data_IF_622293378917
#
_entry.id   IF_622293378917
#
_cell.length_a   1.000
_cell.length_b   1.000
_cell.length_c   1.000
_cell.angle_alpha   90.00
_cell.angle_beta   90.00
_cell.angle_gamma   90.00
#
_symmetry.space_group_name_H-M   'P 1'
#
loop_
_entity.id
_entity.type
_entity.pdbx_description
1 polymer ?
#
# COMPACT_ATOMS: atom_id res chain seq x y z
N UNK A 1 -7.28 -94.79 -39.86
CA UNK A 1 -8.16 -94.24 -41.01
C UNK A 1 -8.86 -93.02 -40.56
N UNK A 2 -8.03 -92.07 -41.68
CA UNK A 2 -9.39 -91.03 -41.94
C UNK A 2 -9.73 -89.52 -41.11
N UNK A 3 -9.66 -88.75 -41.38
CA UNK A 3 -9.31 -87.56 -42.26
C UNK A 3 -8.78 -86.37 -41.81
N UNK A 4 -8.24 -85.47 -42.01
CA UNK A 4 -8.39 -84.21 -42.72
C UNK A 4 -9.19 -82.80 -41.70
N UNK A 5 -8.77 -81.83 -41.36
CA UNK A 5 -8.41 -80.34 -41.99
C UNK A 5 -8.06 -79.74 -41.10
N UNK A 6 -6.92 -78.48 -41.50
CA UNK A 6 -6.46 -77.65 -41.13
C UNK A 6 -7.38 -76.31 -42.07
N UNK A 7 -7.21 -75.25 -41.49
CA UNK A 7 -6.23 -73.83 -41.20
C UNK A 7 -7.01 -73.19 -40.44
N UNK A 8 -5.62 -72.30 -39.92
CA UNK A 8 -5.49 -70.26 -39.79
C UNK A 8 -5.40 -70.21 -38.51
N UNK A 9 -4.74 -69.18 -38.05
CA UNK A 9 -3.70 -68.06 -38.86
C UNK A 9 -2.96 -67.41 -37.84
N UNK A 10 -1.63 -67.16 -38.35
CA UNK A 10 -0.80 -66.74 -36.99
C UNK A 10 0.06 -66.02 -38.28
N UNK A 11 0.33 -64.38 -38.34
CA UNK A 11 1.05 -63.52 -39.15
C UNK A 11 1.45 -62.60 -38.43
N UNK A 12 2.65 -62.37 -38.23
CA UNK A 12 3.10 -61.84 -36.80
C UNK A 12 3.30 -59.71 -38.41
N UNK A 13 2.58 -58.65 -37.76
CA UNK A 13 2.86 -57.60 -38.19
C UNK A 13 2.84 -56.53 -37.04
N UNK A 14 4.19 -55.26 -36.87
CA UNK A 14 5.20 -54.83 -37.50
C UNK A 14 5.81 -53.72 -36.53
N UNK A 15 6.75 -53.19 -36.33
CA UNK A 15 7.60 -51.92 -36.27
C UNK A 15 6.27 -50.53 -37.03
N UNK A 16 6.26 -49.42 -36.31
CA UNK A 16 6.77 -48.14 -36.27
C UNK A 16 6.45 -46.98 -35.59
N UNK A 17 7.23 -46.40 -35.72
CA UNK A 17 7.51 -44.82 -35.27
C UNK A 17 7.13 -43.29 -35.48
N UNK A 18 6.56 -42.79 -34.20
CA UNK A 18 6.02 -41.28 -34.05
C UNK A 18 4.89 -40.97 -35.26
N UNK A 19 4.34 -39.87 -34.03
CA UNK A 19 3.51 -39.05 -34.50
C UNK A 19 3.18 -38.02 -33.26
N UNK A 20 3.09 -36.74 -33.22
CA UNK A 20 2.31 -35.93 -32.01
C UNK A 20 0.91 -35.63 -31.82
N UNK A 21 0.31 -35.66 -31.02
CA UNK A 21 -0.77 -34.97 -30.79
C UNK A 21 -1.67 -34.79 -29.22
N UNK A 22 -1.23 -33.90 -28.36
CA UNK A 22 -2.02 -32.89 -27.87
C UNK A 22 -3.23 -34.13 -27.03
N UNK A 23 -3.17 -34.44 -25.43
CA UNK A 23 -4.23 -34.50 -24.86
C UNK A 23 -4.16 -33.65 -23.55
N UNK A 24 -4.96 -32.87 -22.80
CA UNK A 24 -5.12 -31.73 -22.76
C UNK A 24 -4.94 -32.17 -20.87
N UNK A 25 -5.11 -31.54 -19.90
CA UNK A 25 -5.48 -31.73 -18.57
C UNK A 25 -5.52 -32.93 -17.67
N UNK A 26 -4.49 -32.78 -16.73
CA UNK A 26 -4.16 -33.59 -15.21
C UNK A 26 -3.47 -32.43 -14.20
N UNK A 27 -3.32 -31.98 -13.34
CA UNK A 27 -4.66 -32.08 -11.81
C UNK A 27 -4.72 -30.65 -11.12
N UNK A 28 -5.43 -30.63 -10.49
CA UNK A 28 -4.77 -29.74 -9.51
C UNK A 28 -6.01 -29.96 -8.41
N UNK A 29 -5.71 -30.99 -7.27
CA UNK A 29 -6.15 -31.25 -6.50
C UNK A 29 -5.67 -31.19 -5.06
N UNK A 30 -6.79 -30.25 -4.56
CA UNK A 30 -6.68 -30.14 -2.75
C UNK A 30 -5.91 -29.50 -2.31
N UNK A 31 -5.68 -28.38 -1.41
CA UNK A 31 -5.60 -28.39 0.04
C UNK A 31 -6.82 -27.39 0.36
N UNK A 32 -8.00 -28.04 0.28
CA UNK A 32 -9.15 -27.32 1.35
C UNK A 32 -8.80 -28.40 2.24
N UNK A 33 -8.51 -27.48 3.38
CA UNK A 33 -9.08 -28.09 4.89
C UNK A 33 -9.21 -27.03 5.78
N UNK A 34 -10.67 -27.05 6.32
CA UNK A 34 -11.25 -26.07 7.49
C UNK A 34 -11.14 -25.04 7.52
N UNK A 35 -11.61 -23.92 7.46
CA UNK A 35 -12.66 -22.65 7.83
C UNK A 35 -13.55 -23.30 8.33
N UNK A 36 -13.51 -23.00 9.51
CA UNK A 36 -14.92 -23.46 10.65
C UNK A 36 -16.22 -22.54 10.08
N UNK A 37 -17.02 -22.20 9.61
CA UNK A 37 -17.73 -21.45 9.57
C UNK A 37 -18.53 -20.34 10.97
N UNK A 38 -18.59 -19.16 10.89
CA UNK A 38 -18.78 -18.31 12.45
C UNK A 38 -18.06 -18.35 13.48
N UNK A 39 -16.85 -17.45 13.53
CA UNK A 39 -16.41 -16.45 14.58
C UNK A 39 -16.35 -15.06 14.58
N UNK A 40 -16.83 -14.04 14.42
CA UNK A 40 -16.44 -12.84 14.39
C UNK A 40 -15.29 -13.01 15.32
N UNK A 41 -14.08 -13.34 15.05
CA UNK A 41 -13.42 -12.93 16.14
C UNK A 41 -12.43 -11.52 16.25
N UNK A 42 -12.37 -10.98 17.48
CA UNK A 42 -12.13 -9.86 17.78
C UNK A 42 -10.70 -9.77 16.99
N UNK A 43 -10.31 -8.76 16.25
CA UNK A 43 -8.96 -8.43 15.93
C UNK A 43 -8.39 -8.00 17.32
N UNK A 44 -7.46 -8.25 16.99
CA UNK A 44 -6.09 -8.05 18.32
C UNK A 44 -5.49 -6.88 18.18
N UNK A 45 -5.57 -6.17 18.40
CA UNK A 45 -4.96 -4.53 18.61
C UNK A 45 -3.21 -5.08 18.30
N UNK A 46 -2.74 -4.48 17.36
CA UNK A 46 -1.15 -4.82 16.91
C UNK A 46 -0.80 -4.14 15.54
N UNK A 47 0.05 -3.21 15.52
CA UNK A 47 -0.18 -3.04 14.12
C UNK A 47 0.47 -4.30 12.87
N UNK A 48 -0.49 -5.02 12.29
CA UNK A 48 0.04 -5.59 11.41
C UNK A 48 0.33 -5.35 9.94
N UNK A 49 1.47 -5.23 9.43
CA UNK A 49 1.81 -4.84 8.54
C UNK A 49 0.09 -5.23 7.41
N UNK A 50 -0.06 -4.38 7.10
CA UNK A 50 -1.34 -4.40 6.77
C UNK A 50 -0.88 -5.09 4.89
N UNK A 51 -0.94 -6.17 4.71
CA UNK A 51 -0.83 -6.70 3.68
C UNK A 51 -2.49 -6.58 2.98
N UNK A 52 -2.61 -5.95 2.16
CA UNK A 52 -4.19 -5.33 1.59
C UNK A 52 -4.13 -6.13 0.26
N UNK A 53 -5.34 -7.00 0.38
CA UNK A 53 -5.69 -7.14 -0.75
C UNK A 53 -6.76 -6.19 -1.01
N UNK A 54 -6.32 -5.68 -2.56
CA UNK A 54 -7.01 -4.79 -3.37
C UNK A 54 -8.45 -5.47 -3.76
N UNK A 55 -8.21 -6.65 -4.70
CA UNK A 55 -9.29 -6.50 -5.55
C UNK A 55 -10.29 -7.86 -4.69
N UNK A 56 -9.96 -7.83 -3.29
CA UNK A 56 -10.52 -8.86 -2.68
C UNK A 56 -10.66 -10.65 -3.19
N UNK A 57 -9.09 -10.97 -3.69
CA UNK A 57 -9.35 -12.12 -3.87
C UNK A 57 -8.79 -13.14 -2.52
N UNK A 58 -8.76 -12.49 -1.58
CA UNK A 58 -8.00 -13.28 -0.31
C UNK A 58 -6.44 -13.47 -0.08
N UNK A 59 -5.62 -12.57 -1.60
CA UNK A 59 -4.21 -12.36 -1.29
C UNK A 59 -3.98 -11.49 -1.60
N UNK A 60 -2.58 -10.62 -0.72
CA UNK A 60 -2.18 -9.45 -0.76
C UNK A 60 -1.31 -8.79 -1.94
N UNK A 61 -2.17 -7.83 -2.71
CA UNK A 61 -1.33 -7.04 -3.34
C UNK A 61 0.40 -6.61 -3.02
N UNK A 62 0.53 -6.07 -3.99
CA UNK A 62 1.86 -5.45 -4.32
C UNK A 62 1.69 -4.06 -5.28
N UNK A 63 2.47 -2.85 -4.53
CA UNK A 63 3.03 -1.86 -5.14
C UNK A 63 4.18 -1.41 -5.82
N UNK A 64 4.38 -1.15 -7.22
CA UNK A 64 5.45 -0.86 -7.99
C UNK A 64 5.27 1.04 -8.15
N UNK A 65 6.62 1.27 -8.11
CA UNK A 65 6.81 3.05 -8.30
C UNK A 65 8.05 3.27 -9.32
N UNK A 66 7.37 3.89 -10.22
CA UNK A 66 8.46 4.36 -11.32
C UNK A 66 8.68 6.26 -11.28
N UNK A 67 9.30 6.39 -10.20
CA UNK A 67 8.95 8.17 -9.70
C UNK A 67 10.01 8.89 -11.08
N UNK A 68 10.57 8.21 -11.97
CA UNK A 68 11.09 8.86 -12.98
C UNK A 68 10.54 8.86 -14.38
N UNK A 69 9.52 8.57 -14.38
CA UNK A 69 8.48 8.03 -16.02
C UNK A 69 8.00 9.49 -16.18
N UNK A 70 8.59 9.68 -17.24
CA UNK A 70 8.06 10.61 -18.27
C UNK A 70 6.64 10.15 -19.69
N UNK A 71 5.73 11.14 -18.59
CA UNK A 71 4.66 10.90 -19.54
C UNK A 71 3.94 11.65 -20.43
N UNK A 72 3.25 12.49 -20.94
CA UNK A 72 3.27 13.53 -21.36
C UNK A 72 3.98 14.72 -21.25
N UNK A 73 4.37 14.91 -19.57
CA UNK A 73 5.10 15.59 -18.69
C UNK A 73 6.90 15.16 -18.20
N UNK A 74 7.70 15.62 -18.47
CA UNK A 74 8.66 14.74 -17.61
C UNK A 74 8.62 14.71 -16.35
N UNK A 75 8.86 13.63 -15.89
CA UNK A 75 9.46 13.08 -14.54
C UNK A 75 7.63 13.45 -13.84
N UNK A 76 6.95 13.18 -13.95
CA UNK A 76 5.52 13.20 -13.61
C UNK A 76 5.46 11.35 -12.55
N UNK A 77 6.23 10.72 -13.16
CA UNK A 77 6.40 9.41 -12.10
C UNK A 77 4.80 8.71 -12.45
N UNK A 78 4.71 7.31 -11.68
CA UNK A 78 3.43 6.45 -12.05
C UNK A 78 3.25 5.46 -11.26
N UNK A 79 2.34 5.08 -10.40
CA UNK A 79 2.29 3.79 -9.21
C UNK A 79 1.67 2.82 -9.61
N UNK A 80 2.15 1.52 -9.73
CA UNK A 80 1.54 0.43 -10.18
C UNK A 80 0.67 -0.08 -8.73
N UNK A 81 -0.47 -0.76 -9.09
CA UNK A 81 -1.41 -1.70 -8.14
C UNK A 81 -0.97 -3.38 -8.79
N UNK A 82 -0.29 -3.80 -8.18
CA UNK A 82 -0.43 -5.61 -8.95
C UNK A 82 -0.71 -6.59 -7.85
N UNK A 83 -1.60 -7.34 -8.52
CA UNK A 83 -2.43 -8.34 -7.97
C UNK A 83 -0.93 -9.45 -7.18
N UNK A 84 -1.25 -9.62 -6.32
CA UNK A 84 -0.64 -10.59 -5.24
C UNK A 84 -0.94 -12.19 -5.86
N UNK A 85 -1.75 -12.77 -6.40
CA UNK A 85 -2.35 -13.75 -7.21
C UNK A 85 -1.44 -13.95 -8.48
N UNK A 86 -1.97 -13.08 -9.14
CA UNK A 86 -1.21 -12.93 -10.63
C UNK A 86 -0.04 -12.33 -11.30
N UNK A 87 0.53 -11.72 -10.42
CA UNK A 87 1.35 -10.77 -10.80
C UNK A 87 1.14 -10.13 -11.92
N UNK A 88 -0.37 -9.77 -12.22
CA UNK A 88 -1.24 -8.68 -13.14
C UNK A 88 -1.09 -7.28 -12.86
N UNK A 89 -0.80 -6.27 -13.75
CA UNK A 89 -1.41 -4.79 -13.07
C UNK A 89 -2.85 -5.09 -13.22
N UNK A 90 -3.41 -4.62 -11.66
CA UNK A 90 -4.92 -4.12 -11.53
C UNK A 90 -5.10 -2.82 -12.15
N UNK A 91 -4.06 -1.73 -11.89
CA UNK A 91 -4.33 -0.45 -12.53
C UNK A 91 -2.96 0.46 -12.32
N UNK A 92 -3.26 1.47 -13.49
CA UNK A 92 -1.85 2.57 -12.86
C UNK A 92 -2.35 3.75 -12.61
N UNK A 93 -1.49 4.55 -12.26
CA UNK A 93 -1.39 5.97 -11.43
C UNK A 93 -0.68 6.86 -12.07
N UNK A 94 -0.83 7.78 -12.43
CA UNK A 94 0.22 8.71 -13.21
C UNK A 94 -0.03 10.10 -12.18
N UNK A 95 1.54 10.70 -12.25
CA UNK A 95 1.60 12.26 -11.56
C UNK A 95 0.89 13.05 -13.11
N UNK A 96 0.39 13.95 -12.36
CA UNK A 96 -0.25 14.64 -13.40
C UNK A 96 0.20 16.41 -13.72
N UNK A 97 1.52 16.70 -13.42
CA UNK A 97 2.53 17.42 -13.34
C UNK A 97 3.83 17.47 -13.60
N UNK A 98 4.39 18.25 -14.27
CA UNK A 98 5.97 17.98 -14.58
C UNK A 98 6.47 18.20 -13.64
N UNK A 99 7.82 17.41 -13.59
CA UNK A 99 8.57 17.25 -12.43
C UNK A 99 7.79 16.82 -10.88
N UNK A 100 6.85 16.38 -10.63
CA UNK A 100 6.34 16.34 -9.59
C UNK A 100 6.45 15.43 -8.59
N UNK A 101 7.31 13.99 -9.42
CA UNK A 101 8.21 13.12 -8.32
C UNK A 101 6.60 12.48 -8.32
N UNK A 102 5.55 12.31 -8.63
CA UNK A 102 4.06 11.40 -8.26
C UNK A 102 5.26 10.03 -8.17
N UNK A 103 4.32 9.47 -6.71
CA UNK A 103 5.01 8.14 -6.02
C UNK A 103 6.10 7.84 -5.62
N UNK A 104 6.82 9.56 -4.60
CA UNK A 104 8.42 9.50 -4.28
C UNK A 104 8.07 8.79 -2.82
N UNK A 105 7.24 8.87 -2.11
CA UNK A 105 6.80 8.01 -1.12
C UNK A 105 5.05 7.63 -1.24
N UNK A 106 4.92 6.48 -0.60
CA UNK A 106 3.54 5.55 -1.01
C UNK A 106 3.59 5.20 0.43
N UNK A 107 2.00 5.11 0.66
CA UNK A 107 1.54 4.18 1.69
C UNK A 107 -0.17 3.88 1.85
N UNK A 108 -0.21 2.38 1.79
CA UNK A 108 -1.26 2.00 2.22
C UNK A 108 -2.12 1.83 3.55
N UNK A 109 -3.08 2.75 3.61
CA UNK A 109 -3.61 2.21 4.77
C UNK A 109 -5.00 2.93 5.13
N UNK A 110 -5.88 2.27 6.45
CA UNK A 110 -7.35 2.87 6.41
C UNK A 110 -6.82 3.95 7.66
N UNK A 111 -7.69 5.17 6.66
CA UNK A 111 -7.50 6.35 7.73
C UNK A 111 -8.55 6.85 8.32
N UNK A 112 -9.55 6.37 7.92
CA UNK A 112 -10.85 6.23 8.36
C UNK A 112 -10.78 5.11 9.29
N UNK A 113 -11.33 5.17 10.87
CA UNK A 113 -11.45 3.78 11.66
C UNK A 113 -12.94 3.19 10.71
N UNK A 114 -12.54 1.70 10.57
CA UNK A 114 -13.30 0.83 9.71
C UNK A 114 -13.66 1.25 8.32
N UNK A 115 -13.15 2.10 7.89
CA UNK A 115 -13.16 2.72 6.41
C UNK A 115 -12.75 1.87 5.18
N UNK A 116 -12.63 2.52 4.22
CA UNK A 116 -12.07 1.40 2.88
C UNK A 116 -10.87 1.66 3.19
N UNK A 117 -9.87 0.85 2.44
CA UNK A 117 -8.63 0.95 2.10
C UNK A 117 -8.10 1.88 1.32
N UNK A 118 -7.06 3.03 1.46
CA UNK A 118 -6.44 4.15 0.90
C UNK A 118 -5.25 3.91 0.79
N UNK A 119 -5.07 4.07 -0.72
CA UNK A 119 -3.82 4.28 -1.29
C UNK A 119 -3.18 6.14 -1.19
N UNK A 120 -2.32 5.86 -0.53
CA UNK A 120 -1.81 7.71 -0.11
C UNK A 120 -0.12 7.90 -0.93
N UNK A 121 -0.61 8.57 -2.16
CA UNK A 121 0.88 9.23 -2.53
C UNK A 121 1.60 10.38 -2.71
N UNK A 122 2.46 10.76 -2.31
CA UNK A 122 3.08 11.55 -2.54
C UNK A 122 4.04 12.17 -3.62
N UNK A 123 3.89 13.60 -4.21
CA UNK A 123 3.86 14.16 -4.66
C UNK A 123 5.35 15.49 -4.70
N UNK A 124 6.18 15.25 -4.38
CA UNK A 124 7.02 16.38 -3.34
C UNK A 124 7.32 17.85 -4.65
N UNK A 125 7.10 17.65 -5.79
CA UNK A 125 7.47 18.53 -6.86
C UNK A 125 6.10 19.39 -7.08
N UNK A 126 5.03 18.53 -7.06
CA UNK A 126 3.73 18.97 -7.31
C UNK A 126 3.26 20.87 -6.57
N UNK A 127 2.75 21.42 -7.20
CA UNK A 127 1.99 22.73 -7.06
C UNK A 127 3.21 23.60 -6.83
N UNK A 128 4.16 23.61 -7.72
CA UNK A 128 5.69 24.30 -8.21
C UNK A 128 6.64 24.17 -6.87
N UNK A 129 7.08 22.65 -7.12
CA UNK A 129 7.53 22.36 -5.89
C UNK A 129 7.35 22.36 -4.00
N UNK A 130 5.97 22.97 -3.94
CA UNK A 130 4.91 22.76 -2.72
C UNK A 130 5.30 21.53 -2.46
N UNK A 131 5.02 20.77 -3.04
CA UNK A 131 4.52 19.33 -2.80
C UNK A 131 3.10 19.16 -2.29
N UNK A 132 3.09 17.70 -2.36
CA UNK A 132 1.42 17.43 -1.82
C UNK A 132 1.01 15.92 -1.79
N UNK A 133 0.21 15.36 -1.06
CA UNK A 133 -0.32 13.95 -0.81
C UNK A 133 -1.50 13.49 -1.13
N UNK A 134 -1.40 12.81 -2.19
CA UNK A 134 -2.99 12.22 -3.12
C UNK A 134 -3.31 10.89 -2.39
N UNK A 135 -4.60 10.98 -2.27
CA UNK A 135 -5.21 10.17 -1.61
C UNK A 135 -5.82 9.46 -2.63
N UNK A 136 -6.12 8.63 -2.32
CA UNK A 136 -6.71 7.19 -3.40
C UNK A 136 -7.70 6.20 -3.25
N UNK A 137 -8.55 5.75 -3.63
CA UNK A 137 -9.38 4.22 -3.33
C UNK A 137 -8.48 3.44 -3.83
N UNK A 138 -7.82 2.61 -2.79
CA UNK A 138 -7.26 1.44 -3.31
C UNK A 138 -7.70 0.28 -4.51
N UNK A 139 -9.31 0.35 -3.78
CA UNK A 139 -10.09 -0.66 -4.87
C UNK A 139 -10.32 0.12 -6.19
N UNK A 140 -10.21 1.65 -6.39
CA UNK A 140 -10.11 1.16 -7.81
C UNK A 140 -9.63 2.62 -8.44
N UNK A 141 -8.05 3.39 -7.52
CA UNK A 141 -7.78 3.97 -8.16
C UNK A 141 -7.87 5.14 -8.23
N UNK A 142 -9.47 5.68 -7.81
CA UNK A 142 -9.66 6.89 -8.30
C UNK A 142 -9.65 7.94 -6.67
N UNK A 143 -9.13 8.85 -7.50
CA UNK A 143 -8.34 9.97 -6.47
C UNK A 143 -9.49 10.80 -5.70
N UNK A 144 -9.25 10.40 -4.35
CA UNK A 144 -10.78 11.42 -3.22
C UNK A 144 -10.74 12.38 -2.90
N UNK A 145 -9.12 13.00 -2.41
CA UNK A 145 -8.44 14.10 -2.10
C UNK A 145 -6.96 14.33 -2.25
N UNK A 146 -6.52 15.35 -1.66
CA UNK A 146 -5.02 15.80 -1.32
C UNK A 146 -5.22 17.12 -0.30
N UNK A 147 -3.72 16.69 0.32
CA UNK A 147 -3.36 17.15 1.47
C UNK A 147 -2.18 18.49 0.36
N UNK A 148 -1.80 19.72 0.61
CA UNK A 148 -1.27 20.63 0.23
C UNK A 148 -0.37 20.87 1.24
N UNK A 149 0.87 21.86 0.67
CA UNK A 149 1.64 22.30 1.99
C UNK A 149 0.98 23.35 2.49
N UNK A 150 1.38 23.70 3.32
CA UNK A 150 0.97 25.07 4.67
C UNK A 150 1.50 26.30 3.49
N UNK A 151 1.40 27.49 3.69
CA UNK A 151 2.15 28.63 3.20
C UNK A 151 3.62 28.48 3.66
N UNK A 152 4.11 28.74 3.30
CA UNK A 152 5.67 29.00 3.18
C UNK A 152 6.31 27.81 3.88
N UNK A 153 5.66 26.85 3.09
CA UNK A 153 6.31 25.64 3.56
C UNK A 153 6.77 24.55 2.39
N UNK A 154 7.25 23.52 2.11
CA UNK A 154 7.17 22.26 1.28
C UNK A 154 7.05 21.20 1.83
N UNK A 155 6.14 19.78 1.47
CA UNK A 155 6.13 18.77 2.11
C UNK A 155 6.17 17.56 0.75
N UNK A 156 6.15 16.41 1.22
CA UNK A 156 6.10 15.45 0.73
C UNK A 156 7.10 14.55 0.02
N UNK A 157 8.24 14.80 1.09
CA UNK A 157 9.55 13.85 0.57
C UNK A 157 9.22 12.65 1.55
N UNK A 158 9.02 12.63 2.94
CA UNK A 158 8.30 11.38 3.53
C UNK A 158 7.05 11.93 4.17
N UNK A 159 6.51 10.38 4.57
CA UNK A 159 5.35 10.64 5.45
C UNK A 159 4.57 9.45 5.72
N UNK A 160 4.04 9.57 7.20
CA UNK A 160 3.43 8.13 7.82
C UNK A 160 2.00 8.35 8.49
N UNK A 161 1.11 7.49 8.48
CA UNK A 161 -0.18 7.24 9.33
C UNK A 161 -0.33 6.79 10.72
N UNK A 162 -0.50 7.98 11.68
CA UNK A 162 -0.37 7.86 12.84
C UNK A 162 -1.77 7.33 13.65
N UNK A 163 -1.75 7.17 14.77
CA UNK A 163 -3.20 6.85 15.34
C UNK A 163 -3.88 8.25 15.59
N UNK A 164 -5.41 8.15 15.14
CA UNK A 164 -6.38 9.08 15.56
C UNK A 164 -5.57 10.05 16.86
N UNK A 165 -5.50 11.41 16.79
CA UNK A 165 -5.10 12.14 17.64
C UNK A 165 -5.67 13.32 18.06
N UNK A 166 -6.98 13.46 17.23
CA UNK A 166 -8.02 14.30 17.65
C UNK A 166 -8.91 14.04 18.16
N UNK A 167 -9.89 12.81 18.28
CA UNK A 167 -10.67 11.94 18.20
C UNK A 167 -11.77 11.66 17.70
N UNK A 168 -11.95 12.55 16.38
CA UNK A 168 -12.63 12.33 14.99
C UNK A 168 -12.96 11.34 14.57
N UNK A 169 -12.46 10.20 15.07
CA UNK A 169 -12.86 8.70 14.25
C UNK A 169 -11.44 8.74 13.21
N UNK A 170 -10.82 9.33 12.39
CA UNK A 170 -9.70 9.45 11.01
C UNK A 170 -8.60 9.84 12.25
N UNK A 171 -7.39 8.60 11.43
CA UNK A 171 -6.04 8.78 11.78
C UNK A 171 -5.35 10.31 11.10
N UNK A 172 -4.53 10.56 11.63
CA UNK A 172 -3.61 11.55 10.91
C UNK A 172 -2.23 11.28 10.25
N UNK A 173 -2.15 12.42 9.67
CA UNK A 173 -0.75 12.48 9.11
C UNK A 173 0.18 12.81 9.44
N UNK A 174 1.58 12.08 9.37
CA UNK A 174 2.69 12.68 10.07
C UNK A 174 3.40 13.24 8.72
N UNK A 175 3.89 14.40 7.98
CA UNK A 175 4.46 14.75 6.51
C UNK A 175 5.66 15.40 7.10
N UNK A 176 6.83 14.60 6.31
CA UNK A 176 8.35 15.68 6.56
C UNK A 176 8.23 17.02 5.47
N UNK A 177 8.58 17.81 5.95
CA UNK A 177 8.62 18.90 5.12
C UNK A 177 9.92 20.34 5.68
N UNK A 178 10.01 21.51 5.19
CA UNK A 178 10.72 22.10 5.78
C UNK A 178 9.82 23.86 5.23
N UNK A 179 10.49 24.49 6.13
CA UNK A 179 9.94 26.23 6.22
C UNK A 179 10.33 26.87 4.65
N UNK A 180 9.83 27.24 4.14
CA UNK A 180 10.69 28.40 2.67
C UNK A 180 11.60 28.73 3.21
N UNK A 181 12.40 29.40 2.79
CA UNK A 181 13.86 29.87 3.02
C UNK A 181 14.87 29.10 3.79
N UNK A 182 14.54 28.25 4.48
CA UNK A 182 15.49 27.02 5.54
C UNK A 182 15.30 25.95 5.24
N UNK A 183 16.40 25.68 4.20
CA UNK A 183 16.09 24.06 3.73
C UNK A 183 16.46 23.24 5.18
N UNK A 184 17.46 23.80 5.67
CA UNK A 184 18.21 22.98 7.26
C UNK A 184 16.92 23.10 8.30
N UNK A 185 15.91 23.56 8.20
CA UNK A 185 15.01 23.84 9.50
C UNK A 185 13.84 22.24 9.15
N UNK A 186 13.87 21.48 9.09
CA UNK A 186 13.03 20.36 8.63
C UNK A 186 11.74 20.25 9.87
N UNK A 187 11.27 19.89 9.52
CA UNK A 187 9.32 20.18 10.37
C UNK A 187 9.28 18.52 10.11
N UNK A 188 8.33 18.20 10.64
CA UNK A 188 7.29 17.64 10.58
C UNK A 188 5.95 18.05 10.82
N UNK A 189 5.22 18.09 9.93
CA UNK A 189 3.66 18.36 9.67
C UNK A 189 2.91 17.41 9.98
N UNK A 190 1.79 18.17 11.02
CA UNK A 190 0.47 17.04 11.60
C UNK A 190 -0.64 16.94 10.84
N UNK A 191 -1.30 16.62 9.81
CA UNK A 191 -2.28 16.89 9.52
C UNK A 191 -3.63 15.87 9.71
N UNK A 192 -4.98 16.61 10.08
CA UNK A 192 -6.36 16.12 9.99
C UNK A 192 -6.56 14.75 9.01
N UNK A 193 -6.37 13.56 8.88
CA UNK A 193 -7.12 12.69 8.08
C UNK A 193 -7.91 12.88 7.23
N UNK A 194 -9.07 13.22 8.10
CA UNK A 194 -10.21 13.79 7.41
C UNK A 194 -10.54 14.89 6.44
N UNK A 195 -9.75 16.17 7.11
CA UNK A 195 -9.87 17.45 6.60
C UNK A 195 -8.83 17.63 5.89
N UNK A 196 -7.40 17.30 6.43
CA UNK A 196 -6.30 18.03 5.69
C UNK A 196 -6.07 19.28 6.45
N UNK A 197 -6.50 19.55 7.52
CA UNK A 197 -6.67 20.74 8.11
C UNK A 197 -5.29 20.80 8.86
N UNK A 198 -4.03 21.45 9.38
CA UNK A 198 -2.73 21.65 9.54
C UNK A 198 -3.40 21.69 10.71
N UNK A 199 -2.99 20.14 11.95
CA UNK A 199 -2.83 20.63 13.31
C UNK A 199 -1.93 21.03 14.43
N UNK A 200 -0.90 20.61 13.80
CA UNK A 200 0.58 21.40 14.30
C UNK A 200 1.79 20.92 13.48
N UNK A 201 2.61 21.51 13.61
CA UNK A 201 4.05 22.02 13.26
C UNK A 201 4.88 21.30 14.25
N UNK A 202 5.91 20.79 14.28
CA UNK A 202 7.06 20.07 15.09
C UNK A 202 8.14 20.13 14.43
N UNK A 203 9.10 20.44 15.57
CA UNK A 203 10.17 20.42 15.29
C UNK A 203 10.88 18.88 16.25
N UNK A 204 10.49 17.82 15.18
CA UNK A 204 10.51 16.74 15.58
C UNK A 204 11.01 15.84 14.19
N UNK A 205 11.91 14.81 13.72
CA UNK A 205 12.11 13.98 12.51
C UNK A 205 10.35 13.18 12.73
N UNK A 206 10.52 12.48 11.56
CA UNK A 206 8.94 11.83 11.41
C UNK A 206 9.06 10.50 12.19
N UNK A 207 10.05 9.77 12.69
CA UNK A 207 10.18 8.99 12.93
C UNK A 207 10.13 9.10 14.93
N UNK A 208 10.52 9.79 14.93
CA UNK A 208 9.99 10.61 16.61
C UNK A 208 9.03 10.81 16.76
N UNK A 209 8.16 11.62 15.84
CA UNK A 209 6.52 11.69 15.96
C UNK A 209 5.79 10.44 16.31
N UNK A 210 6.29 9.29 15.00
CA UNK A 210 5.75 7.91 14.92
C UNK A 210 5.87 7.45 16.04
N UNK A 211 7.12 7.32 16.99
CA UNK A 211 7.48 6.53 18.18
C UNK A 211 6.57 7.16 19.76
N UNK A 212 6.19 8.63 19.05
CA UNK A 212 5.78 8.95 20.40
C UNK A 212 4.44 8.56 20.14
N UNK A 213 3.49 8.86 19.14
CA UNK A 213 2.04 8.73 18.94
C UNK A 213 1.94 7.19 19.16
N UNK A 214 2.68 6.00 18.94
CA UNK A 214 2.72 4.99 19.19
C UNK A 214 2.51 4.33 20.38
N UNK A 215 3.34 5.09 21.39
CA UNK A 215 3.78 5.15 22.60
C UNK A 215 2.40 5.63 23.87
N UNK A 216 1.24 5.90 22.74
CA UNK A 216 0.17 6.97 23.07
C UNK A 216 0.13 8.96 23.24
N UNK A 217 1.61 8.89 23.07
CA UNK A 217 1.25 10.27 22.57
C UNK A 217 0.88 10.96 22.22
N UNK A 218 0.55 12.36 21.77
CA UNK A 218 -0.29 13.71 21.46
C UNK A 218 0.63 14.34 20.43
N UNK A 219 0.95 13.71 19.13
CA UNK A 219 1.81 15.14 18.24
C UNK A 219 1.41 15.85 18.06
N UNK A 220 -0.09 16.05 17.70
CA UNK A 220 -1.05 17.32 17.63
C UNK A 220 -0.62 18.56 18.83
N UNK A 221 -0.39 18.07 20.10
CA UNK A 221 -0.19 18.63 21.20
C UNK A 221 1.32 19.05 21.21
N UNK A 222 1.36 20.86 21.47
CA UNK A 222 2.79 20.91 21.54
C UNK A 222 3.15 20.68 23.26
N UNK A 223 3.40 19.24 23.19
CA UNK A 223 4.05 19.14 24.89
C UNK A 223 5.38 19.45 24.87
N UNK A 224 5.60 20.43 25.83
CA UNK A 224 7.28 20.23 26.00
C UNK A 224 7.68 18.95 26.43
N UNK A 225 8.33 18.50 25.58
CA UNK A 225 8.79 17.14 25.90
C UNK A 225 9.56 16.28 27.17
N UNK A 226 9.33 17.83 27.82
CA UNK A 226 10.07 17.32 29.26
C UNK A 226 9.50 17.07 30.29
N UNK A 227 8.22 17.45 30.33
CA UNK A 227 7.23 17.30 31.46
C UNK A 227 6.47 16.11 32.03
N UNK A 228 7.31 14.70 31.20
CA UNK A 228 6.89 13.15 31.28
C UNK A 228 8.30 12.83 32.19
N UNK A 229 9.10 13.11 33.14
CA UNK A 229 10.11 12.41 33.75
C UNK A 229 9.72 13.25 35.47
N UNK A 230 9.14 13.19 35.68
CA UNK A 230 8.69 13.12 37.59
C UNK A 230 7.21 13.60 37.94
N UNK A 231 6.77 11.91 37.95
CA UNK A 231 5.60 11.61 39.12
C UNK A 231 5.31 10.19 39.56
N UNK A 232 6.63 9.26 39.40
CA UNK A 232 6.18 7.95 39.59
C UNK A 232 7.22 7.14 40.44
N UNK A 233 7.83 8.30 41.27
CA UNK A 233 8.62 7.75 42.58
C UNK A 233 8.45 8.86 43.81
N UNK A 234 7.55 8.54 44.30
CA UNK A 234 7.58 9.04 46.17
C UNK A 234 6.34 8.40 46.09
N UNK A 235 6.33 6.85 46.81
CA UNK A 235 5.62 6.36 47.49
C UNK A 235 7.06 5.22 47.98
#
# INVERSE_FOLDING_TARGET
MTSARTPCSFTSRGTATCLFALAARLAVAAIAMLFPTGARAAQPAGPAPLLVDVDSDGIADSLAVEIGYDAASPRTGRVFVVSGATGQTLYVIEGSEPNDRFGHSVRIATVQEAGPVELLVAAPGAAGGLGRIDFFSAASGVQMRSISAPQGARIGMAFDVIADQDGDGWRELIVEGAVEGNPWQARTFVFSGRTGALLATRAATLGGLRGHAEAGGRAKVAANCADKVSSTAQK
#
